data_IF_254278276919
#
_entry.id   IF_254278276919
#
_cell.length_a   1.000
_cell.length_b   1.000
_cell.length_c   1.000
_cell.angle_alpha   90.00
_cell.angle_beta   90.00
_cell.angle_gamma   90.00
#
_symmetry.space_group_name_H-M   'P 1'
#
loop_
_entity.id
_entity.type
_entity.pdbx_description
1 polymer ?
#
# COMPACT_ATOMS: atom_id res chain seq x y z
N UNK A 1 -10.03 -2.07 -44.96
CA UNK A 1 -8.56 -1.13 -44.50
C UNK A 1 -8.95 -0.59 -42.88
N UNK A 2 -9.52 0.58 -42.83
CA UNK A 2 -9.61 1.53 -42.22
C UNK A 2 -10.82 1.11 -40.87
N UNK A 3 -11.75 0.55 -41.34
CA UNK A 3 -12.54 0.09 -40.35
C UNK A 3 -12.15 -1.62 -39.85
N UNK A 4 -11.03 -2.01 -40.30
CA UNK A 4 -10.60 -3.32 -39.32
C UNK A 4 -9.51 -2.24 -38.13
N UNK A 5 -8.75 -1.21 -38.85
CA UNK A 5 -8.02 -0.76 -37.84
C UNK A 5 -8.43 0.01 -37.12
N UNK A 6 -9.74 0.46 -36.95
CA UNK A 6 -10.40 1.24 -36.03
C UNK A 6 -11.03 0.27 -34.74
N UNK A 7 -11.46 -1.03 -35.40
CA UNK A 7 -11.98 -2.11 -34.62
C UNK A 7 -10.72 -2.44 -33.47
N UNK A 8 -9.63 -2.49 -34.22
CA UNK A 8 -8.79 -3.32 -33.49
C UNK A 8 -8.06 -1.56 -32.74
N UNK A 9 -8.08 -0.77 -33.07
CA UNK A 9 -7.75 0.35 -31.96
C UNK A 9 -8.48 1.10 -30.39
N UNK A 10 -10.19 0.38 -31.09
CA UNK A 10 -11.03 0.54 -29.87
C UNK A 10 -11.17 -0.66 -28.79
N UNK A 11 -10.80 -1.90 -29.60
CA UNK A 11 -10.38 -3.25 -28.56
C UNK A 11 -9.03 -3.19 -28.26
N UNK A 12 -8.38 -2.42 -28.31
CA UNK A 12 -7.03 -1.90 -27.36
C UNK A 12 -7.21 -1.07 -26.35
N UNK A 13 -7.94 -0.05 -26.79
CA UNK A 13 -8.35 1.06 -25.92
C UNK A 13 -9.04 0.18 -24.62
N UNK A 14 -10.10 -0.82 -24.78
CA UNK A 14 -10.94 -1.81 -23.60
C UNK A 14 -9.84 -2.37 -22.83
N UNK A 15 -8.88 -3.24 -23.33
CA UNK A 15 -8.47 -3.99 -22.77
C UNK A 15 -7.43 -2.99 -21.07
N UNK A 16 -7.40 -1.78 -21.58
CA UNK A 16 -6.11 -1.02 -20.08
C UNK A 16 -7.54 -0.67 -19.56
N UNK A 17 -9.15 -0.85 -19.57
CA UNK A 17 -9.86 -0.38 -18.66
C UNK A 17 -9.62 -1.37 -17.05
N UNK A 18 -9.69 -2.95 -17.15
CA UNK A 18 -9.41 -3.73 -16.44
C UNK A 18 -8.24 -3.88 -15.37
N UNK A 19 -7.02 -3.53 -16.26
CA UNK A 19 -6.06 -3.30 -15.06
C UNK A 19 -5.59 -2.86 -14.22
N UNK A 20 -6.68 -1.53 -13.61
CA UNK A 20 -5.72 -0.55 -12.88
C UNK A 20 -7.36 -0.93 -11.74
N UNK A 21 -8.35 -1.94 -11.60
CA UNK A 21 -8.97 -1.88 -10.51
C UNK A 21 -9.79 -3.24 -9.85
N UNK A 22 -8.42 -4.14 -9.85
CA UNK A 22 -8.76 -5.47 -9.30
C UNK A 22 -8.57 -4.78 -7.49
N UNK A 23 -9.25 -3.99 -6.67
CA UNK A 23 -9.43 -3.96 -5.46
C UNK A 23 -10.05 -4.38 -4.85
N UNK A 24 -9.05 -5.91 -4.68
CA UNK A 24 -9.75 -6.76 -3.47
C UNK A 24 -9.85 -6.34 -2.29
N UNK A 25 -11.04 -6.08 -1.85
CA UNK A 25 -11.19 -5.57 -0.05
C UNK A 25 -10.75 -5.97 0.77
N UNK A 26 -9.72 -5.82 1.60
CA UNK A 26 -9.17 -5.90 2.65
C UNK A 26 -10.57 -6.16 3.87
N UNK A 27 -10.59 -7.56 4.38
CA UNK A 27 -10.99 -7.60 5.43
C UNK A 27 -10.07 -7.78 6.97
N UNK A 28 -10.90 -7.75 8.42
CA UNK A 28 -10.90 -7.90 9.39
C UNK A 28 -10.20 -9.31 9.49
N UNK A 29 -9.28 -9.90 10.18
CA UNK A 29 -8.75 -11.59 9.83
C UNK A 29 -8.47 -12.07 8.84
N UNK A 30 -8.04 -11.26 7.85
CA UNK A 30 -7.44 -11.62 6.91
C UNK A 30 -5.97 -11.43 6.82
N UNK A 31 -4.93 -11.93 6.28
CA UNK A 31 -3.53 -11.93 6.23
C UNK A 31 -3.21 -10.66 5.61
N UNK A 32 -2.30 -9.54 5.72
CA UNK A 32 -2.49 -8.23 5.10
C UNK A 32 -1.15 -8.91 4.29
N UNK A 33 -1.35 -8.14 3.17
CA UNK A 33 -0.69 -8.32 1.74
C UNK A 33 0.80 -7.83 2.17
N UNK A 34 1.53 -8.64 1.42
CA UNK A 34 3.13 -9.11 1.78
C UNK A 34 3.53 -7.25 0.43
N UNK A 35 3.56 -6.24 1.57
CA UNK A 35 3.89 -5.08 0.53
C UNK A 35 5.54 -5.00 0.63
N UNK A 36 5.76 -4.90 -0.56
CA UNK A 36 7.30 -4.42 -0.57
C UNK A 36 7.68 -3.17 -1.57
N UNK A 37 8.91 -2.44 -0.47
CA UNK A 37 8.61 -1.13 -1.00
C UNK A 37 10.36 -0.45 -0.26
N UNK A 38 10.62 0.32 -1.14
CA UNK A 38 11.62 0.87 -0.89
C UNK A 38 12.11 1.87 0.18
N UNK A 39 12.56 1.40 1.52
CA UNK A 39 13.12 2.52 1.99
C UNK A 39 13.74 3.19 1.94
N UNK A 40 14.13 4.56 2.99
CA UNK A 40 14.64 5.67 2.58
C UNK A 40 16.57 5.50 2.62
N UNK A 41 16.68 4.09 2.69
CA UNK A 41 18.36 4.04 2.25
C UNK A 41 18.43 3.18 0.73
N UNK A 42 17.18 2.94 -0.13
CA UNK A 42 16.68 2.45 -1.04
C UNK A 42 16.80 0.68 -0.96
N UNK A 43 16.87 0.42 -0.25
CA UNK A 43 16.61 -1.29 0.56
C UNK A 43 15.04 -1.47 0.04
N UNK A 44 14.78 -2.44 -0.54
CA UNK A 44 13.66 -3.14 -0.88
C UNK A 44 13.58 -3.54 1.07
N UNK A 45 12.21 -3.53 1.27
CA UNK A 45 11.80 -3.99 2.60
C UNK A 45 10.44 -4.97 2.80
N UNK A 46 10.02 -6.21 2.60
CA UNK A 46 9.26 -6.79 3.18
C UNK A 46 8.16 -6.65 4.53
N UNK A 47 6.57 -6.26 4.57
CA UNK A 47 5.87 -6.48 5.54
C UNK A 47 5.88 -7.49 6.38
N UNK A 48 5.92 -8.78 5.43
CA UNK A 48 6.31 -10.29 6.04
C UNK A 48 8.24 -10.02 7.32
N UNK A 49 8.74 -9.71 6.33
CA UNK A 49 9.72 -9.43 7.21
C UNK A 49 10.07 -8.92 8.43
N UNK A 50 9.03 -7.40 8.72
CA UNK A 50 9.08 -6.65 9.92
C UNK A 50 8.05 -6.87 10.81
N UNK A 51 6.87 -7.82 10.29
CA UNK A 51 5.66 -8.57 10.87
C UNK A 51 6.48 -9.94 11.63
N UNK A 52 7.56 -10.44 11.28
CA UNK A 52 7.84 -11.79 11.83
C UNK A 52 7.77 -11.72 13.64
N UNK A 53 6.98 -12.12 14.34
CA UNK A 53 6.93 -12.44 15.77
C UNK A 53 6.37 -11.14 16.24
N UNK A 54 5.79 -9.22 15.43
CA UNK A 54 5.84 -8.39 16.02
C UNK A 54 4.44 -7.79 15.69
N UNK A 55 3.64 -6.96 16.61
CA UNK A 55 2.59 -5.90 16.21
C UNK A 55 2.75 -5.13 15.35
N UNK A 56 2.88 -4.90 14.24
CA UNK A 56 2.77 -3.68 13.19
C UNK A 56 2.08 -2.53 13.15
N UNK A 57 1.78 -1.75 13.42
CA UNK A 57 1.07 -0.92 12.91
C UNK A 57 1.27 -0.06 11.60
N UNK A 58 0.79 -0.08 10.86
CA UNK A 58 0.94 0.34 9.51
C UNK A 58 0.20 1.69 9.38
N UNK A 59 0.88 2.71 8.87
CA UNK A 59 0.27 3.95 8.53
C UNK A 59 0.39 4.66 7.34
N UNK A 60 -0.52 4.57 6.65
CA UNK A 60 -0.33 5.20 5.36
C UNK A 60 -0.54 6.96 5.30
N UNK A 61 -0.15 7.93 5.36
CA UNK A 61 0.33 9.51 5.19
C UNK A 61 1.17 9.80 4.25
N UNK A 62 1.10 11.22 4.22
CA UNK A 62 2.15 12.19 3.39
C UNK A 62 2.57 13.20 3.79
N UNK A 63 3.54 13.69 3.68
CA UNK A 63 4.81 14.45 3.78
C UNK A 63 3.83 16.20 4.03
N UNK A 64 3.26 15.99 2.99
CA UNK A 64 2.21 17.60 3.08
C UNK A 64 0.70 17.20 3.68
N UNK A 65 0.31 16.27 4.29
CA UNK A 65 -0.84 16.07 4.95
C UNK A 65 -0.71 17.00 6.43
N UNK A 66 -1.38 17.80 6.84
CA UNK A 66 -1.28 18.82 7.91
C UNK A 66 -1.70 18.08 9.13
N UNK A 67 -2.91 17.70 8.89
CA UNK A 67 -3.52 16.72 9.97
C UNK A 67 -2.98 15.41 10.75
N UNK A 68 -1.88 14.30 9.67
CA UNK A 68 -1.18 13.32 9.61
C UNK A 68 -0.05 13.74 10.53
N UNK A 69 0.34 15.09 10.37
CA UNK A 69 1.92 14.86 11.14
C UNK A 69 1.30 15.44 12.37
N UNK A 70 0.59 16.37 12.84
CA UNK A 70 -0.15 16.48 14.02
C UNK A 70 -0.37 15.03 14.40
N UNK A 71 -0.85 14.76 14.44
CA UNK A 71 -1.33 12.90 14.95
C UNK A 71 0.00 11.70 15.51
N UNK A 72 1.14 12.14 14.11
CA UNK A 72 2.49 11.42 13.75
C UNK A 72 3.10 11.26 15.52
N UNK A 73 3.08 12.65 16.25
CA UNK A 73 4.09 12.43 17.69
C UNK A 73 3.29 11.47 18.42
N UNK A 74 1.57 11.08 18.41
CA UNK A 74 1.10 10.27 19.46
C UNK A 74 1.38 8.64 18.65
N UNK A 75 1.17 8.44 17.68
CA UNK A 75 2.00 7.16 16.85
C UNK A 75 3.03 7.06 17.80
N UNK A 76 4.12 8.19 17.58
CA UNK A 76 5.76 7.76 18.53
C UNK A 76 5.53 7.72 19.81
N UNK A 77 4.84 8.51 20.60
CA UNK A 77 4.30 8.10 21.81
C UNK A 77 3.83 6.59 22.15
N UNK A 78 3.27 6.47 21.28
CA UNK A 78 2.41 4.85 21.60
C UNK A 78 3.38 3.97 21.05
N UNK A 79 3.96 4.10 20.10
CA UNK A 79 5.34 3.06 19.87
C UNK A 79 6.48 3.25 20.96
N UNK A 80 6.78 4.14 21.37
CA UNK A 80 7.39 4.06 23.02
C UNK A 80 7.26 3.16 24.22
N UNK A 81 5.73 3.24 24.10
CA UNK A 81 5.14 2.56 25.46
C UNK A 81 4.85 1.41 25.17
N UNK A 82 4.73 1.18 24.14
CA UNK A 82 4.02 -0.79 23.36
C UNK A 82 4.97 -1.47 22.80
N UNK A 83 6.35 -0.98 22.34
CA UNK A 83 7.10 -1.37 21.69
C UNK A 83 8.25 -2.89 22.34
N UNK A 84 8.14 -3.06 23.60
CA UNK A 84 8.11 -4.06 24.33
C UNK A 84 7.26 -5.18 24.46
N UNK A 85 6.00 -4.61 24.12
CA UNK A 85 4.93 -5.64 24.90
C UNK A 85 4.61 -6.32 23.33
N UNK A 86 4.81 -5.88 22.01
CA UNK A 86 4.80 -6.81 21.17
C UNK A 86 5.73 -6.29 20.17
#
# INVERSE_FOLDING_TARGET
MKKILLAVLAAISLQTADAQYQNEKMEVGQEAPDLAFLNPQDKEIKLSEIADGKIVLLDFWASWCGPCRKSNPHVVEMYEKYKSQG
#
